data_IF_244736084382
#
_entry.id   IF_244736084382
#
_cell.length_a   1.000
_cell.length_b   1.000
_cell.length_c   1.000
_cell.angle_alpha   90.00
_cell.angle_beta   90.00
_cell.angle_gamma   90.00
#
_symmetry.space_group_name_H-M   'P 1'
#
loop_
_entity.id
_entity.type
_entity.pdbx_description
1 polymer ?
#
# COMPACT_ATOMS: atom_id res chain seq x y z
N UNK A 1 -8.55 -34.85 23.22
CA UNK A 1 -8.08 -33.39 23.11
C UNK A 1 -8.26 -32.90 22.07
N UNK A 2 -8.85 -31.52 22.53
CA UNK A 2 -10.01 -31.41 21.05
C UNK A 2 -8.67 -30.07 20.52
N UNK A 3 -8.24 -29.35 19.25
CA UNK A 3 -7.65 -28.55 18.93
C UNK A 3 -8.28 -27.12 19.98
N UNK A 4 -7.10 -26.16 19.64
CA UNK A 4 -8.28 -24.43 20.47
C UNK A 4 -9.20 -23.93 19.17
N UNK A 5 -10.09 -23.65 19.85
CA UNK A 5 -11.17 -22.86 18.91
C UNK A 5 -10.43 -21.26 18.65
N UNK A 6 -9.76 -20.73 19.01
CA UNK A 6 -8.94 -19.59 18.89
C UNK A 6 -7.54 -19.77 17.41
N UNK A 7 -7.75 -18.85 16.38
CA UNK A 7 -6.77 -18.87 15.84
C UNK A 7 -5.46 -18.24 16.44
N UNK A 8 -4.48 -19.15 16.36
CA UNK A 8 -2.51 -18.69 16.25
C UNK A 8 -2.70 -17.63 15.38
N UNK A 9 -2.23 -16.92 16.47
CA UNK A 9 -2.03 -15.26 16.11
C UNK A 9 -0.95 -15.08 14.93
N UNK A 10 -0.57 -14.15 14.33
CA UNK A 10 0.24 -14.43 13.33
C UNK A 10 1.50 -14.23 13.55
N UNK A 11 2.78 -15.14 13.13
CA UNK A 11 3.84 -15.44 13.89
C UNK A 11 4.57 -13.92 13.33
N UNK A 12 4.28 -13.51 12.36
CA UNK A 12 4.91 -11.47 12.53
C UNK A 12 3.96 -10.93 12.62
N UNK A 13 4.00 -9.81 13.49
CA UNK A 13 3.17 -8.55 13.90
C UNK A 13 3.13 -7.62 12.78
N UNK A 14 1.98 -7.16 12.29
CA UNK A 14 1.91 -6.01 11.65
C UNK A 14 2.30 -5.54 11.45
N UNK A 15 3.10 -4.52 10.62
CA UNK A 15 3.62 -3.27 10.85
C UNK A 15 2.80 -2.12 11.00
N UNK A 16 1.84 -2.46 10.43
CA UNK A 16 0.60 -1.47 10.35
C UNK A 16 -0.94 -1.96 11.02
N UNK A 17 -1.06 -0.97 12.25
CA UNK A 17 -1.88 -1.39 13.38
C UNK A 17 -3.21 -1.47 12.22
N UNK A 18 -3.79 -2.19 13.08
CA UNK A 18 -5.51 -2.74 12.38
C UNK A 18 -6.20 -0.91 13.34
N UNK A 19 -7.34 -0.54 12.43
CA UNK A 19 -8.37 0.57 12.84
C UNK A 19 -9.14 -0.05 13.59
N UNK A 20 -9.68 -0.02 14.71
CA UNK A 20 -11.19 -0.38 15.32
C UNK A 20 -12.43 0.57 14.66
N UNK A 21 -13.20 -0.40 14.73
CA UNK A 21 -15.08 0.35 14.12
C UNK A 21 -15.13 2.02 14.98
N UNK A 22 -15.15 3.30 13.86
CA UNK A 22 -15.64 4.09 14.23
C UNK A 22 -13.85 5.05 14.23
N UNK A 23 -12.52 4.54 13.99
CA UNK A 23 -11.68 4.99 14.13
C UNK A 23 -11.54 5.59 12.53
N UNK A 24 -11.62 6.90 11.69
CA UNK A 24 -11.54 7.64 10.75
C UNK A 24 -10.18 7.09 10.74
N UNK A 25 -9.34 6.94 9.73
CA UNK A 25 -7.85 6.98 9.09
C UNK A 25 -7.64 8.24 8.56
N UNK A 26 -6.43 9.10 9.14
CA UNK A 26 -6.55 10.39 8.92
C UNK A 26 -6.43 10.51 7.53
N UNK A 27 -6.92 11.07 6.57
CA UNK A 27 -6.75 11.48 4.87
C UNK A 27 -5.12 11.61 4.50
N UNK A 28 -5.12 10.25 3.69
CA UNK A 28 -3.71 10.19 2.79
C UNK A 28 -3.27 11.17 2.14
N UNK A 29 -2.47 12.11 2.69
CA UNK A 29 -1.80 13.26 2.27
C UNK A 29 -1.57 12.35 0.52
N UNK A 30 -2.07 13.32 -0.12
CA UNK A 30 -2.11 13.57 -1.94
C UNK A 30 -0.99 13.74 -1.87
N UNK A 31 0.11 13.22 -2.31
CA UNK A 31 1.64 13.72 -2.47
C UNK A 31 1.70 14.82 -3.27
N UNK A 32 2.51 15.88 -2.93
CA UNK A 32 2.60 17.43 -3.73
C UNK A 32 3.26 16.77 -5.28
N UNK A 33 3.90 16.17 -5.36
CA UNK A 33 4.95 15.96 -6.49
C UNK A 33 4.33 14.68 -7.15
N UNK A 34 3.21 14.84 -8.23
CA UNK A 34 3.78 13.12 -8.94
C UNK A 34 4.65 12.60 -9.09
N UNK A 35 4.57 11.24 -9.30
CA UNK A 35 5.16 10.09 -9.60
C UNK A 35 6.07 10.54 -10.78
N UNK A 36 6.71 10.74 -11.60
CA UNK A 36 7.29 10.72 -12.55
C UNK A 36 7.74 9.20 -13.51
N UNK A 37 7.65 9.22 -14.46
CA UNK A 37 7.92 7.99 -15.35
C UNK A 37 9.36 7.60 -15.18
N UNK A 38 10.32 6.74 -15.15
CA UNK A 38 11.61 6.20 -14.98
C UNK A 38 11.95 6.04 -16.35
N UNK A 39 11.72 5.68 -17.49
CA UNK A 39 12.02 5.89 -18.60
C UNK A 39 12.32 7.49 -19.05
N UNK A 40 11.17 8.09 -18.63
CA UNK A 40 10.90 9.41 -19.51
C UNK A 40 10.82 10.64 -19.12
N UNK A 41 10.84 10.69 -17.85
CA UNK A 41 10.57 11.82 -17.01
C UNK A 41 9.16 12.27 -16.86
N UNK A 42 8.05 12.28 -17.75
CA UNK A 42 6.47 12.72 -17.91
C UNK A 42 6.09 11.79 -16.41
N UNK A 43 4.65 12.62 -16.28
CA UNK A 43 3.71 12.70 -15.09
C UNK A 43 2.66 11.68 -15.90
N UNK A 44 1.62 11.67 -15.01
CA UNK A 44 0.40 10.94 -15.78
C UNK A 44 0.94 9.40 -15.94
N UNK A 45 1.83 8.57 -16.26
CA UNK A 45 1.83 7.36 -16.59
C UNK A 45 3.41 6.46 -15.57
N UNK A 46 3.58 5.38 -15.60
CA UNK A 46 4.47 4.62 -15.27
C UNK A 46 5.58 3.87 -16.21
N UNK A 47 6.85 3.60 -16.01
CA UNK A 47 7.54 3.04 -16.53
C UNK A 47 6.85 1.64 -17.85
N UNK A 48 5.92 1.00 -17.22
CA UNK A 48 5.25 -0.16 -17.72
C UNK A 48 4.17 0.40 -18.59
N UNK A 49 3.98 1.31 -18.67
CA UNK A 49 2.78 1.98 -19.69
C UNK A 49 3.36 2.96 -20.40
N UNK A 50 4.67 3.14 -20.39
CA UNK A 50 5.58 4.28 -21.36
C UNK A 50 5.73 3.94 -22.77
N UNK A 51 5.04 4.43 -23.42
CA UNK A 51 4.86 4.35 -24.95
C UNK A 51 6.33 4.61 -25.93
N UNK A 52 7.09 5.39 -24.85
CA UNK A 52 8.33 6.12 -25.24
C UNK A 52 9.45 4.55 -25.21
N UNK A 53 9.81 5.08 -26.82
CA UNK A 53 11.62 3.48 -26.95
C UNK A 53 12.03 3.38 -25.87
N UNK A 54 12.84 2.82 -26.12
CA UNK A 54 14.15 2.51 -25.10
C UNK A 54 15.09 2.89 -25.89
#
# INVERSE_FOLDING_TARGET
>A
MLPPQTRRPSGRPRDKRVASTGEIPAPKKKKLVPNKCSRCGGTGHNRTNCVRPI
#
